data_IF_056634336351
#
_entry.id   IF_056634336351
#
_cell.length_a   1.000
_cell.length_b   1.000
_cell.length_c   1.000
_cell.angle_alpha   90.00
_cell.angle_beta   90.00
_cell.angle_gamma   90.00
#
_symmetry.space_group_name_H-M   'P 1'
#
loop_
_entity.id
_entity.type
_entity.pdbx_description
1 polymer ?
#
# COMPACT_ATOMS: atom_id res chain seq x y z
N UNK A 1 16.94 -62.61 -70.97
CA UNK A 1 16.63 -63.35 -69.84
C UNK A 1 17.37 -63.26 -68.52
N UNK A 2 16.46 -63.72 -68.01
CA UNK A 2 17.12 -63.37 -66.31
C UNK A 2 17.63 -62.41 -65.84
N UNK A 3 16.33 -61.76 -64.82
CA UNK A 3 16.32 -61.71 -63.53
C UNK A 3 17.31 -61.51 -62.61
N UNK A 4 17.25 -60.36 -61.32
CA UNK A 4 17.73 -59.94 -59.86
C UNK A 4 17.55 -58.83 -59.59
N UNK A 5 16.11 -58.14 -59.18
CA UNK A 5 16.19 -58.26 -58.00
C UNK A 5 16.74 -57.23 -56.72
N UNK A 6 16.50 -56.24 -56.87
CA UNK A 6 16.50 -55.74 -55.14
C UNK A 6 15.31 -54.61 -55.17
N UNK A 7 14.37 -54.60 -54.40
CA UNK A 7 13.37 -53.85 -54.52
C UNK A 7 13.66 -53.23 -53.05
N UNK A 8 13.94 -51.40 -52.54
CA UNK A 8 13.97 -50.42 -51.64
C UNK A 8 12.55 -50.00 -51.41
N UNK A 9 11.45 -50.50 -50.99
CA UNK A 9 10.34 -49.95 -51.09
C UNK A 9 10.64 -48.64 -49.47
N UNK A 10 11.25 -47.43 -49.63
CA UNK A 10 11.55 -46.38 -48.76
C UNK A 10 9.83 -46.41 -48.06
N UNK A 11 9.07 -46.58 -47.11
CA UNK A 11 8.37 -46.75 -46.59
C UNK A 11 8.25 -45.29 -45.68
N UNK A 12 8.37 -44.27 -45.94
CA UNK A 12 8.00 -43.12 -45.35
C UNK A 12 6.96 -42.84 -44.63
N UNK A 13 7.17 -43.63 -42.98
CA UNK A 13 6.33 -44.25 -42.14
C UNK A 13 6.07 -41.91 -41.79
N UNK A 14 5.20 -42.00 -42.62
CA UNK A 14 4.67 -40.28 -41.60
C UNK A 14 3.96 -40.59 -40.62
N UNK A 15 4.78 -40.51 -39.66
CA UNK A 15 4.18 -40.48 -38.17
C UNK A 15 3.39 -39.11 -37.89
N UNK A 16 2.20 -38.91 -37.40
CA UNK A 16 1.64 -38.43 -37.59
C UNK A 16 1.71 -37.08 -36.27
N UNK A 17 2.89 -36.21 -36.33
CA UNK A 17 3.11 -35.26 -35.27
C UNK A 17 2.17 -34.79 -34.55
N UNK A 18 1.57 -35.43 -33.89
CA UNK A 18 0.44 -34.84 -33.00
C UNK A 18 1.10 -34.17 -31.84
N UNK A 19 1.83 -33.01 -32.73
CA UNK A 19 2.29 -31.83 -31.60
C UNK A 19 0.89 -30.71 -31.20
N UNK A 20 0.51 -31.40 -30.26
CA UNK A 20 -0.60 -30.67 -29.34
C UNK A 20 0.20 -29.26 -29.22
N UNK A 21 -0.64 -28.28 -29.97
CA UNK A 21 -0.33 -27.12 -29.38
C UNK A 21 -0.02 -26.39 -27.88
N UNK A 22 1.30 -26.72 -27.46
CA UNK A 22 1.35 -26.76 -26.00
C UNK A 22 0.92 -24.67 -25.59
N UNK A 23 0.06 -25.15 -25.25
CA UNK A 23 -1.24 -23.86 -24.63
C UNK A 23 -0.13 -23.34 -23.47
N UNK A 24 0.31 -22.69 -23.33
CA UNK A 24 1.40 -22.10 -22.74
C UNK A 24 0.43 -21.20 -21.43
N UNK A 25 -0.61 -20.61 -21.62
CA UNK A 25 -1.62 -20.30 -21.09
C UNK A 25 -3.30 -20.49 -21.08
N UNK A 26 -4.13 -20.69 -19.95
CA UNK A 26 -5.27 -21.01 -20.10
C UNK A 26 -6.18 -19.73 -20.28
N UNK A 27 -7.42 -20.66 -21.38
CA UNK A 27 -8.43 -19.14 -21.23
C UNK A 27 -9.19 -18.55 -20.43
N UNK A 28 -9.11 -17.40 -20.26
CA UNK A 28 -9.69 -16.66 -19.10
C UNK A 28 -11.40 -17.14 -19.15
N UNK A 29 -12.28 -18.06 -18.34
CA UNK A 29 -13.63 -18.33 -18.21
C UNK A 29 -14.33 -16.70 -18.76
N UNK A 30 -15.63 -16.67 -19.58
CA UNK A 30 -16.32 -15.63 -19.37
C UNK A 30 -17.47 -15.89 -18.40
N UNK A 31 -17.70 -14.51 -17.69
CA UNK A 31 -18.16 -14.55 -15.85
C UNK A 31 -19.15 -13.33 -16.21
N UNK A 32 -20.23 -13.31 -15.62
CA UNK A 32 -21.16 -12.27 -15.51
C UNK A 32 -20.55 -10.69 -15.42
N UNK A 33 -20.70 -9.71 -15.95
CA UNK A 33 -19.70 -8.17 -15.72
C UNK A 33 -20.67 -7.26 -15.05
N UNK A 34 -21.81 -7.32 -14.65
CA UNK A 34 -22.68 -6.88 -13.89
C UNK A 34 -22.75 -5.96 -12.49
N UNK A 35 -22.24 -7.05 -11.98
CA UNK A 35 -21.67 -6.94 -10.60
C UNK A 35 -20.62 -5.95 -10.45
N UNK A 36 -19.53 -6.06 -11.20
CA UNK A 36 -18.10 -4.89 -11.71
C UNK A 36 -19.30 -3.73 -11.97
N UNK A 37 -19.24 -2.69 -10.79
CA UNK A 37 -20.05 -1.20 -10.55
C UNK A 37 -19.33 -0.62 -10.19
N UNK A 38 -18.16 -0.63 -9.99
CA UNK A 38 -17.28 0.45 -9.01
C UNK A 38 -16.24 1.07 -10.33
N UNK A 39 -16.12 2.51 -10.82
CA UNK A 39 -15.72 3.28 -12.23
C UNK A 39 -15.28 4.33 -12.07
N UNK A 40 -14.85 5.26 -13.02
CA UNK A 40 -14.47 6.36 -13.24
C UNK A 40 -14.43 7.34 -11.46
N UNK A 41 -14.62 8.45 -11.28
CA UNK A 41 -13.53 9.45 -10.40
C UNK A 41 -13.55 8.80 -9.23
N UNK A 42 -13.82 7.98 -8.34
CA UNK A 42 -13.95 7.28 -7.63
C UNK A 42 -13.00 6.14 -7.26
N UNK A 43 -12.87 5.36 -8.67
CA UNK A 43 -12.22 4.06 -8.63
C UNK A 43 -10.65 4.62 -8.90
N UNK A 44 -10.37 5.94 -9.56
CA UNK A 44 -9.09 6.61 -9.71
C UNK A 44 -8.51 7.36 -8.40
N UNK A 45 -9.59 8.55 -7.73
CA UNK A 45 -9.59 8.19 -6.17
C UNK A 45 -8.91 7.23 -5.56
N UNK A 46 -9.94 6.32 -5.41
CA UNK A 46 -9.28 4.80 -4.38
C UNK A 46 -7.65 4.34 -4.75
N UNK A 47 -7.21 4.29 -6.14
CA UNK A 47 -6.04 4.22 -6.57
C UNK A 47 -4.93 4.88 -6.24
N UNK A 48 -5.49 6.65 -6.15
CA UNK A 48 -4.54 7.15 -5.69
C UNK A 48 -4.31 6.98 -4.04
N UNK A 49 -5.17 6.80 -3.81
CA UNK A 49 -5.27 5.94 -2.02
C UNK A 49 -4.33 5.03 -1.65
N UNK A 50 -4.42 4.49 -2.52
CA UNK A 50 -3.32 3.01 -2.11
C UNK A 50 -1.73 4.09 -2.18
N UNK A 51 -1.24 4.81 -3.23
CA UNK A 51 -0.23 5.10 -3.24
C UNK A 51 -0.04 6.28 -2.51
N UNK A 52 -0.65 7.07 -1.90
CA UNK A 52 -0.83 8.02 -0.27
C UNK A 52 -0.49 7.06 0.80
N UNK A 53 -0.69 5.81 0.89
CA UNK A 53 -0.48 5.45 2.33
C UNK A 53 0.71 4.57 2.24
N UNK A 54 1.32 4.16 0.77
CA UNK A 54 2.23 3.36 0.35
C UNK A 54 3.25 5.11 0.69
N UNK A 55 3.28 5.90 0.19
CA UNK A 55 4.24 6.81 0.42
C UNK A 55 4.22 7.02 2.10
N UNK A 56 3.03 7.17 2.54
CA UNK A 56 3.05 7.45 4.42
C UNK A 56 4.14 5.93 4.77
N UNK A 57 3.87 4.91 4.76
CA UNK A 57 4.78 4.27 4.78
C UNK A 57 6.33 4.00 5.00
N UNK A 58 6.39 5.09 3.60
CA UNK A 58 7.85 4.78 3.60
C UNK A 58 8.45 5.63 3.87
N UNK A 59 7.65 6.85 4.28
CA UNK A 59 7.72 7.84 5.32
C UNK A 59 7.84 7.79 6.64
N UNK A 60 7.27 6.70 6.95
CA UNK A 60 7.21 6.22 8.71
C UNK A 60 8.94 5.49 8.41
N UNK A 61 8.86 4.47 7.54
CA UNK A 61 10.25 3.98 7.27
C UNK A 61 11.67 4.59 7.67
N UNK A 62 11.19 6.02 7.00
CA UNK A 62 12.72 6.82 7.11
C UNK A 62 12.79 6.97 8.48
N UNK A 63 11.69 7.18 9.27
CA UNK A 63 11.82 7.55 10.53
C UNK A 63 12.36 6.90 11.05
N UNK A 64 12.30 5.73 11.17
CA UNK A 64 12.56 4.29 11.98
C UNK A 64 13.68 4.04 11.66
N UNK A 65 14.24 4.31 10.54
CA UNK A 65 16.01 4.21 9.96
C UNK A 65 16.56 5.41 10.67
N UNK A 66 15.99 6.69 10.87
CA UNK A 66 17.15 8.05 11.32
C UNK A 66 17.02 7.30 12.82
N UNK A 67 15.77 7.15 13.45
CA UNK A 67 16.21 7.35 15.25
C UNK A 67 16.69 5.50 15.67
N UNK A 68 17.07 4.54 14.65
CA UNK A 68 17.96 3.73 14.74
C UNK A 68 19.51 3.70 14.55
N UNK A 69 20.07 5.34 14.58
CA UNK A 69 21.23 5.48 13.69
C UNK A 69 22.05 5.91 15.54
N UNK A 70 22.72 5.42 15.64
CA UNK A 70 24.07 5.17 16.82
C UNK A 70 24.19 6.42 17.30
N UNK A 71 24.45 7.55 16.61
CA UNK A 71 24.21 8.74 16.59
C UNK A 71 23.02 9.83 16.79
N UNK A 72 21.89 9.08 16.93
CA UNK A 72 20.70 9.41 17.63
C UNK A 72 20.03 8.32 19.05
N UNK A 73 19.75 7.15 18.64
CA UNK A 73 19.79 6.13 19.41
C UNK A 73 18.60 6.21 20.41
N UNK A 74 17.38 6.49 19.76
CA UNK A 74 16.07 6.29 20.51
C UNK A 74 15.66 5.00 19.78
N UNK A 75 15.70 4.31 20.11
CA UNK A 75 15.36 2.69 20.42
C UNK A 75 13.15 2.92 20.33
N UNK A 76 13.10 3.27 21.18
CA UNK A 76 11.23 3.49 21.58
C UNK A 76 11.00 4.18 20.08
N UNK A 77 11.24 5.45 19.84
CA UNK A 77 10.90 6.01 18.56
C UNK A 77 10.76 4.91 17.14
N UNK A 78 12.29 4.63 17.32
CA UNK A 78 12.54 4.06 15.84
C UNK A 78 11.33 2.57 15.91
N UNK A 79 10.88 1.61 16.91
CA UNK A 79 10.10 0.99 17.04
C UNK A 79 8.78 1.45 16.84
N UNK A 80 8.22 2.50 17.28
CA UNK A 80 7.20 3.36 17.49
C UNK A 80 6.63 3.06 15.65
N UNK A 81 7.71 3.77 14.57
CA UNK A 81 7.81 4.47 13.24
C UNK A 81 7.93 3.52 12.65
N UNK A 82 8.42 1.98 13.00
CA UNK A 82 8.27 1.05 12.05
C UNK A 82 6.94 0.30 12.25
N UNK A 83 7.04 0.55 13.22
CA UNK A 83 5.18 0.10 13.48
C UNK A 83 4.38 0.73 12.67
N UNK A 84 4.06 2.29 12.70
CA UNK A 84 3.27 3.17 11.53
C UNK A 84 3.45 2.49 10.20
N UNK A 85 5.26 2.38 10.33
CA UNK A 85 5.03 2.10 8.42
C UNK A 85 4.42 0.97 8.33
N UNK A 86 4.38 0.04 8.89
CA UNK A 86 3.76 -1.50 9.03
C UNK A 86 2.33 -1.15 8.87
N UNK A 87 1.55 -0.41 9.72
CA UNK A 87 0.20 -0.16 9.53
C UNK A 87 0.43 0.66 8.28
N UNK A 88 0.50 1.41 8.14
CA UNK A 88 0.44 2.10 6.42
C UNK A 88 0.25 1.46 5.22
N UNK A 89 0.93 -0.02 5.23
CA UNK A 89 1.17 -0.73 4.35
C UNK A 89 0.22 -1.26 4.68
N UNK A 90 -0.65 -1.52 5.58
CA UNK A 90 -1.47 -2.80 5.77
C UNK A 90 -2.66 -2.01 5.30
N UNK A 91 -2.60 -0.36 5.34
CA UNK A 91 -4.20 0.65 4.86
C UNK A 91 -4.19 0.37 3.69
N UNK A 92 -2.52 0.55 2.66
CA UNK A 92 -2.83 0.48 1.75
C UNK A 92 -3.19 -1.06 0.75
N UNK A 93 -2.38 -1.81 1.63
CA UNK A 93 -3.58 -3.46 0.91
C UNK A 93 -4.73 -3.94 1.15
N UNK A 94 -5.34 -3.19 2.17
CA UNK A 94 -6.92 -3.22 2.60
C UNK A 94 -7.27 -2.62 1.40
N UNK A 95 -7.00 -1.39 0.74
CA UNK A 95 -7.66 -0.74 -0.11
C UNK A 95 -7.24 -1.50 -1.36
N UNK A 96 -6.01 -2.27 -1.38
CA UNK A 96 -6.08 -2.88 -2.90
C UNK A 96 -7.41 -4.49 -3.23
N UNK A 97 -7.54 -4.75 -1.66
CA UNK A 97 -8.09 -5.66 -1.31
C UNK A 97 -9.77 -5.48 -1.34
N UNK A 98 -10.20 -4.12 -1.28
CA UNK A 98 -11.07 -3.69 -1.57
C UNK A 98 -11.65 -3.73 -2.72
N UNK A 99 -10.52 -2.90 -3.94
CA UNK A 99 -10.34 -2.47 -5.18
C UNK A 99 -10.75 -4.42 -5.78
N UNK A 100 -10.41 -5.00 -5.42
CA UNK A 100 -10.29 -6.69 -5.79
C UNK A 100 -11.29 -7.27 -5.53
N UNK A 101 -12.22 -6.44 -4.42
CA UNK A 101 -13.72 -7.14 -3.84
C UNK A 101 -14.52 -6.91 -4.96
N UNK A 102 -14.51 -5.55 -5.55
CA UNK A 102 -15.62 -4.52 -6.31
C UNK A 102 -15.15 -4.88 -8.02
N UNK A 103 -14.27 -6.21 -8.17
CA UNK A 103 -14.42 -6.65 -9.56
C UNK A 103 -13.37 -5.91 -10.48
N UNK A 104 -12.16 -5.24 -9.74
CA UNK A 104 -11.05 -4.24 -10.57
C UNK A 104 -10.08 -4.91 -10.19
N UNK A 105 -8.47 -3.99 -10.62
CA UNK A 105 -7.40 -4.72 -10.22
C UNK A 105 -7.24 -6.12 -11.83
N UNK A 106 -7.93 -6.53 -12.44
CA UNK A 106 -8.11 -7.37 -13.60
C UNK A 106 -6.71 -7.09 -14.37
N UNK A 107 -6.33 -5.63 -14.72
CA UNK A 107 -5.17 -5.03 -15.20
C UNK A 107 -5.22 -3.76 -14.70
N UNK A 108 -3.74 -3.05 -15.05
CA UNK A 108 -3.58 -2.40 -14.17
C UNK A 108 -3.16 -2.45 -12.78
N UNK A 109 -1.81 -2.91 -12.56
CA UNK A 109 -1.71 -3.40 -11.34
C UNK A 109 -0.07 -2.60 -11.41
N UNK A 110 0.47 -2.46 -12.70
CA UNK A 110 1.95 -2.16 -12.61
C UNK A 110 2.21 -1.05 -12.77
N UNK A 111 1.01 -0.08 -12.45
CA UNK A 111 1.37 1.37 -12.75
C UNK A 111 0.80 1.76 -11.09
N UNK A 112 -0.12 0.83 -10.38
CA UNK A 112 -0.86 0.97 -9.15
C UNK A 112 -0.18 1.74 -8.04
N UNK A 113 0.83 0.87 -8.16
CA UNK A 113 2.25 1.88 -6.97
C UNK A 113 3.19 2.05 -7.47
N UNK A 114 3.62 3.48 -7.78
CA UNK A 114 4.99 4.17 -8.49
C UNK A 114 6.07 4.21 -7.17
N UNK A 115 7.37 4.07 -7.41
CA UNK A 115 8.05 4.46 -6.67
C UNK A 115 7.83 5.42 -5.51
N UNK A 116 7.80 5.00 -4.50
CA UNK A 116 7.63 5.90 -3.30
C UNK A 116 8.19 6.90 -3.09
N UNK A 117 7.60 8.06 -2.39
CA UNK A 117 9.00 9.49 -2.38
C UNK A 117 9.08 9.31 -0.80
N UNK A 118 10.09 9.98 -0.40
CA UNK A 118 11.17 10.25 0.89
C UNK A 118 10.69 11.44 0.66
N UNK A 119 10.10 12.22 1.68
CA UNK A 119 9.98 13.82 1.78
C UNK A 119 11.47 14.37 2.80
N UNK A 120 11.28 13.65 3.36
CA UNK A 120 12.43 13.88 4.85
C UNK A 120 13.28 12.57 5.18
N UNK A 121 13.94 12.75 5.59
CA UNK A 121 15.35 11.81 6.17
C UNK A 121 16.12 11.93 7.40
N UNK A 122 15.79 12.87 8.16
CA UNK A 122 16.74 13.67 9.42
C UNK A 122 16.02 14.54 9.90
N UNK A 123 15.69 14.48 11.46
CA UNK A 123 14.90 15.24 12.23
C UNK A 123 15.72 15.56 13.10
N UNK A 124 15.55 16.44 13.97
CA UNK A 124 16.63 17.50 15.03
C UNK A 124 15.64 16.54 16.45
N UNK A 125 14.72 16.03 16.43
CA UNK A 125 14.13 15.49 17.81
C UNK A 125 13.27 15.20 17.89
N UNK A 126 12.85 13.90 18.80
CA UNK A 126 11.65 13.11 18.17
C UNK A 126 10.28 13.77 18.71
N UNK A 127 10.26 15.33 18.98
CA UNK A 127 9.13 16.39 18.92
C UNK A 127 8.94 16.85 17.33
N UNK A 128 10.02 16.82 16.92
CA UNK A 128 9.81 17.43 15.36
C UNK A 128 9.25 16.09 14.61
N UNK A 129 9.95 14.95 14.60
CA UNK A 129 9.21 13.74 13.90
C UNK A 129 7.82 13.43 14.37
N UNK A 130 7.84 13.65 15.51
CA UNK A 130 5.86 13.20 15.80
C UNK A 130 4.87 14.82 15.07
N UNK A 131 5.91 15.90 15.05
CA UNK A 131 5.11 16.95 14.55
C UNK A 131 4.95 16.43 12.71
N UNK A 132 5.99 15.70 12.71
CA UNK A 132 5.57 15.66 11.09
C UNK A 132 5.09 14.44 10.76
N UNK A 133 4.96 13.53 11.58
CA UNK A 133 4.18 12.58 11.72
C UNK A 133 2.48 12.46 11.67
N UNK A 134 2.11 13.98 12.88
CA UNK A 134 1.05 14.14 12.75
C UNK A 134 0.16 14.97 11.77
N UNK A 135 1.57 15.64 11.12
CA UNK A 135 1.13 16.41 10.18
C UNK A 135 0.66 15.77 8.82
N UNK A 136 1.32 14.37 8.66
CA UNK A 136 1.09 13.37 7.46
C UNK A 136 -0.19 12.46 7.78
N UNK A 137 -0.46 12.37 8.63
CA UNK A 137 -1.69 11.69 9.22
C UNK A 137 -2.60 12.61 9.07
N UNK A 138 -2.72 14.30 9.35
CA UNK A 138 -4.29 14.98 9.01
C UNK A 138 -3.70 14.85 7.47
N UNK A 139 -3.31 15.40 6.51
CA UNK A 139 -2.77 15.07 5.22
C UNK A 139 -3.57 13.83 4.59
N UNK A 140 -3.26 12.60 5.12
CA UNK A 140 -3.41 11.15 4.78
C UNK A 140 -5.61 11.29 5.32
N UNK A 141 -5.51 11.99 5.88
CA UNK A 141 -6.92 12.11 6.43
C UNK A 141 -7.85 13.37 5.77
N UNK A 142 -7.10 14.07 5.24
CA UNK A 142 -7.80 15.28 4.26
C UNK A 142 -7.96 14.55 2.81
N UNK A 143 -7.10 13.59 2.81
CA UNK A 143 -6.73 12.97 1.24
C UNK A 143 -8.28 11.81 1.50
N UNK A 144 -8.93 11.38 2.56
CA UNK A 144 -9.46 9.92 2.58
C UNK A 144 -10.85 11.08 2.94
N UNK A 145 -10.94 11.81 3.49
CA UNK A 145 -12.58 12.57 3.67
C UNK A 145 -12.87 13.09 1.72
N UNK A 146 -11.91 13.78 1.14
CA UNK A 146 -11.90 14.09 0.00
C UNK A 146 -12.64 12.85 -1.08
N UNK A 147 -11.43 11.27 -0.56
CA UNK A 147 -11.95 10.17 -1.69
C UNK A 147 -13.41 10.42 -1.17
N UNK A 148 -14.08 10.04 0.19
CA UNK A 148 -15.69 9.59 0.43
C UNK A 148 -16.55 10.70 -0.69
N UNK A 149 -15.78 11.81 -0.60
CA UNK A 149 -16.87 13.09 -1.06
C UNK A 149 -16.72 12.74 -2.58
N UNK A 150 -15.48 12.30 -3.22
CA UNK A 150 -15.77 11.70 -4.18
C UNK A 150 -16.62 10.44 -4.69
N UNK A 151 -16.48 9.79 -3.85
CA UNK A 151 -17.27 8.13 -4.17
C UNK A 151 -18.94 8.22 -3.77
N UNK A 152 -19.16 9.53 -2.85
CA UNK A 152 -20.60 9.48 -2.57
C UNK A 152 -21.24 10.81 -3.43
N UNK A 153 -20.36 10.86 -4.45
CA UNK A 153 -21.34 11.98 -5.75
C UNK A 153 -22.30 10.26 -6.81
N UNK A 154 -23.11 10.83 -7.81
CA UNK A 154 -23.47 9.89 -8.32
C UNK A 154 -22.80 9.28 -9.52
N UNK A 155 -22.73 7.98 -9.57
CA UNK A 155 -23.15 7.01 -9.09
C UNK A 155 -22.82 7.17 -7.57
N UNK A 156 -23.49 6.90 -6.33
CA UNK A 156 -23.11 6.81 -4.92
C UNK A 156 -22.68 5.43 -4.68
N UNK A 157 -21.18 5.09 -4.07
CA UNK A 157 -20.83 3.84 -3.73
C UNK A 157 -21.18 3.63 -2.16
N UNK A 158 -22.19 3.41 -1.29
CA UNK A 158 -22.53 3.70 -0.15
C UNK A 158 -21.92 2.81 0.47
N UNK A 159 -21.85 1.12 0.15
CA UNK A 159 -20.75 0.79 0.90
C UNK A 159 -19.24 1.09 0.86
N UNK A 160 -18.90 1.97 0.18
CA UNK A 160 -17.39 2.13 -0.13
C UNK A 160 -17.23 3.41 0.83
N UNK A 161 -17.99 4.45 0.91
CA UNK A 161 -18.20 5.41 2.10
C UNK A 161 -18.58 4.69 2.86
N UNK A 162 -19.55 4.02 3.89
CA UNK A 162 -19.48 3.10 4.95
C UNK A 162 -17.99 2.89 5.20
N UNK A 163 -17.52 2.08 4.88
CA UNK A 163 -15.84 1.41 4.58
C UNK A 163 -15.24 2.60 5.11
N UNK A 164 -15.04 3.37 4.33
CA UNK A 164 -13.89 4.46 4.70
C UNK A 164 -14.65 5.62 5.96
N UNK A 165 -15.49 5.55 6.12
CA UNK A 165 -16.13 6.34 7.04
C UNK A 165 -15.73 5.54 8.33
N UNK A 166 -16.82 4.41 8.63
CA UNK A 166 -16.34 3.58 9.70
C UNK A 166 -14.93 2.99 9.89
N UNK A 167 -14.23 2.41 9.39
CA UNK A 167 -12.73 1.83 9.50
C UNK A 167 -11.44 2.67 9.41
N UNK A 168 -11.69 3.70 8.26
CA UNK A 168 -10.10 4.50 7.77
C UNK A 168 -10.34 5.82 9.12
N UNK A 169 -11.87 6.56 9.02
CA UNK A 169 -11.88 7.78 9.39
C UNK A 169 -11.78 7.77 11.06
N UNK A 170 -12.20 6.45 11.40
CA UNK A 170 -11.95 5.93 13.06
C UNK A 170 -10.65 5.35 13.25
N UNK A 171 -10.20 4.86 12.40
CA UNK A 171 -8.55 4.89 12.71
C UNK A 171 -7.32 6.33 12.99
N UNK A 172 -8.05 6.91 11.54
CA UNK A 172 -7.01 8.31 11.34
C UNK A 172 -7.08 8.87 12.92
N UNK A 173 -8.83 9.06 13.25
CA UNK A 173 -8.86 10.38 14.30
C UNK A 173 -8.00 10.06 15.89
N UNK A 174 -8.31 8.42 15.98
CA UNK A 174 -7.39 8.12 17.16
C UNK A 174 -6.01 8.34 17.09
N UNK A 175 -5.64 7.97 15.67
CA UNK A 175 -4.37 8.14 15.60
C UNK A 175 -3.60 9.56 15.69
N UNK A 176 -4.21 10.26 15.00
CA UNK A 176 -4.03 11.60 14.83
C UNK A 176 -4.31 12.47 16.65
N UNK A 177 -5.17 11.82 17.36
CA UNK A 177 -5.31 12.47 19.05
C UNK A 177 -3.98 11.68 19.57
N UNK A 178 -3.52 10.46 19.42
CA UNK A 178 -2.48 9.87 19.94
C UNK A 178 -1.83 10.27 19.56
N UNK A 179 -1.08 11.06 18.42
CA UNK A 179 0.31 11.80 18.19
C UNK A 179 -0.07 12.98 19.02
N UNK A 180 -1.03 13.86 18.87
CA UNK A 180 -1.07 15.31 19.46
C UNK A 180 -1.05 14.89 21.29
N UNK A 181 -1.13 13.71 21.26
CA UNK A 181 -0.70 13.51 22.70
C UNK A 181 0.51 13.48 22.89
N UNK A 182 1.09 12.45 22.59
CA UNK A 182 2.48 12.19 22.14
C UNK A 182 3.39 13.67 22.24
N UNK A 183 2.93 14.68 21.28
CA UNK A 183 3.93 15.67 21.18
C UNK A 183 3.45 16.52 22.37
N UNK A 184 2.34 16.85 22.62
CA UNK A 184 2.06 17.88 23.68
C UNK A 184 2.84 17.16 24.86
N UNK A 185 2.99 16.28 25.21
CA UNK A 185 3.70 15.59 26.70
C UNK A 185 5.19 15.51 26.18
N UNK A 186 6.04 15.49 25.43
CA UNK A 186 7.27 15.63 24.86
C UNK A 186 7.64 16.81 24.59
N UNK A 187 6.90 17.85 24.37
CA UNK A 187 6.98 18.94 24.49
C UNK A 187 7.32 19.97 25.57
N UNK A 188 6.46 19.41 26.74
CA UNK A 188 6.54 19.95 28.34
C UNK A 188 7.56 19.52 28.79
N UNK A 189 7.93 17.79 28.20
CA UNK A 189 9.19 17.20 29.31
C UNK A 189 10.32 18.17 28.50
N UNK A 190 10.81 18.26 26.93
CA UNK A 190 11.80 18.93 26.33
C UNK A 190 11.79 20.76 27.07
N UNK A 191 10.93 21.53 27.04
CA UNK A 191 10.97 22.30 27.80
C UNK A 191 12.14 22.42 28.91
N UNK A 192 11.29 21.73 30.15
CA UNK A 192 11.45 21.44 31.21
C UNK A 192 13.35 20.83 31.27
N UNK A 193 13.36 19.74 30.83
CA UNK A 193 14.24 19.00 30.64
C UNK A 193 15.19 19.02 29.58
N UNK A 194 14.66 19.49 28.70
CA UNK A 194 15.98 18.97 26.94
C UNK A 194 15.98 17.83 26.85
N UNK A 195 17.73 17.55 26.71
CA UNK A 195 17.84 16.15 26.10
C UNK A 195 16.95 14.85 26.92
N UNK A 196 17.04 15.14 28.34
CA UNK A 196 17.32 14.10 29.26
C UNK A 196 15.41 13.80 29.23
N UNK A 197 14.85 15.09 28.90
CA UNK A 197 13.56 15.21 28.77
C UNK A 197 12.55 14.10 27.30
N UNK A 198 13.36 14.24 26.53
CA UNK A 198 13.25 13.16 25.39
C UNK A 198 13.71 11.74 25.58
N UNK A 199 15.17 11.65 25.97
CA UNK A 199 15.37 10.41 26.54
C UNK A 199 14.79 9.65 27.53
N UNK A 200 14.24 10.05 28.86
CA UNK A 200 12.58 9.38 29.46
C UNK A 200 12.03 8.94 28.26
N UNK A 201 11.39 9.93 27.78
CA UNK A 201 10.17 9.79 26.54
C UNK A 201 10.44 8.53 25.50
N UNK A 202 11.56 8.63 25.56
CA UNK A 202 12.02 7.46 24.60
C UNK A 202 11.73 6.05 25.08
N UNK A 203 12.05 5.63 25.98
CA UNK A 203 11.61 4.49 27.64
C UNK A 203 10.46 4.26 27.61
N UNK A 204 9.46 5.21 27.45
CA UNK A 204 8.20 5.05 28.01
C UNK A 204 7.27 4.67 26.62
N UNK A 205 7.75 4.80 25.82
CA UNK A 205 6.88 4.25 24.08
C UNK A 205 6.75 2.97 23.74
#
# INVERSE_FOLDING_TARGET
>A
MMKFLVGFCILAVVAPTVFGELKCSLGNPELPTEWIDLRGDCLTAMRNQIQKEIDASYQYLAMGAHFSRDTVNRPGFAEMFFKSAKEEREHGSKLIEYLSMRGQLTDGVTDLIRTPSVQKDEWESGAEALEDALKLEIQVTKSIRKLIATCEKKPNYYHLVDYLTGVYLEEQLHGQRELAGKLSTLKKMMTNHGALGEFLFDKEL
#
